data_IF_576075358819
#
_entry.id   IF_576075358819
#
_cell.length_a   1.000
_cell.length_b   1.000
_cell.length_c   1.000
_cell.angle_alpha   90.00
_cell.angle_beta   90.00
_cell.angle_gamma   90.00
#
_symmetry.space_group_name_H-M   'P 1'
#
loop_
_entity.id
_entity.type
_entity.pdbx_description
1 polymer ?
#
# COMPACT_ATOMS: atom_id res chain seq x y z
N UNK A 1 33.88 22.04 5.37
CA UNK A 1 32.94 21.55 4.42
C UNK A 1 31.78 20.75 5.38
N UNK A 2 31.14 21.62 5.27
CA UNK A 2 29.47 21.10 5.46
C UNK A 2 28.66 20.17 4.04
N UNK A 3 28.53 19.16 5.55
CA UNK A 3 27.95 17.82 4.77
C UNK A 3 27.01 17.90 3.41
N UNK A 4 26.64 18.83 3.12
CA UNK A 4 25.76 19.03 1.77
C UNK A 4 26.02 18.31 0.37
N UNK A 5 27.40 18.66 0.33
CA UNK A 5 28.13 18.74 -1.00
C UNK A 5 27.83 17.12 -1.88
N UNK A 6 27.91 16.37 -0.88
CA UNK A 6 28.18 15.12 -0.78
C UNK A 6 26.91 14.16 -1.52
N UNK A 7 25.77 14.81 -1.38
CA UNK A 7 24.40 14.26 -1.62
C UNK A 7 23.29 14.98 -2.63
N UNK A 8 24.39 16.14 -2.91
CA UNK A 8 23.48 17.23 -3.84
C UNK A 8 22.94 17.01 -4.95
N UNK A 9 23.49 16.11 -5.98
CA UNK A 9 23.35 15.05 -7.14
C UNK A 9 22.59 14.06 -6.71
N UNK A 10 22.50 13.07 -5.52
CA UNK A 10 21.25 12.54 -4.99
C UNK A 10 20.06 12.79 -4.81
N UNK A 11 20.35 14.69 -3.89
CA UNK A 11 18.94 15.42 -3.82
C UNK A 11 18.10 15.60 -4.93
N UNK A 12 19.22 16.20 -6.29
CA UNK A 12 18.68 16.97 -6.97
C UNK A 12 17.71 16.07 -7.98
N UNK A 13 18.44 14.53 -8.31
CA UNK A 13 17.92 13.57 -8.96
C UNK A 13 16.88 12.75 -8.06
N UNK A 14 17.01 12.98 -7.19
CA UNK A 14 15.72 12.42 -6.04
C UNK A 14 14.41 13.16 -6.57
N UNK A 15 14.60 14.32 -5.83
CA UNK A 15 13.47 15.16 -6.10
C UNK A 15 12.96 15.57 -7.74
N UNK A 16 13.47 15.28 -8.33
CA UNK A 16 13.31 15.39 -9.69
C UNK A 16 12.53 14.13 -10.49
N UNK A 17 12.84 12.86 -10.21
CA UNK A 17 12.15 11.87 -9.79
C UNK A 17 11.46 10.71 -9.11
N UNK A 18 11.62 11.48 -8.11
CA UNK A 18 10.90 11.07 -6.60
C UNK A 18 11.06 9.50 -6.76
N UNK A 19 12.36 9.27 -7.02
CA UNK A 19 13.11 7.66 -7.07
C UNK A 19 14.47 7.49 -5.97
N UNK A 20 13.48 6.44 -5.31
CA UNK A 20 14.02 5.95 -3.92
C UNK A 20 15.32 5.15 -4.01
N UNK A 21 15.25 4.49 -5.45
CA UNK A 21 16.31 3.74 -5.89
C UNK A 21 17.68 4.61 -5.96
N UNK A 22 17.42 6.07 -6.60
CA UNK A 22 18.63 6.82 -6.11
C UNK A 22 19.32 7.26 -5.06
N UNK A 23 18.60 6.70 -3.71
CA UNK A 23 19.25 7.59 -2.17
C UNK A 23 20.17 6.03 -1.63
N UNK A 24 21.36 6.21 -1.47
CA UNK A 24 22.13 5.20 -1.11
C UNK A 24 22.24 4.55 0.10
N UNK A 25 21.89 2.96 0.41
CA UNK A 25 21.71 2.37 1.59
C UNK A 25 19.78 2.55 1.69
N UNK A 26 19.30 3.44 0.99
CA UNK A 26 17.77 3.13 1.18
C UNK A 26 17.56 1.89 0.61
N UNK A 27 15.92 1.83 1.52
CA UNK A 27 15.09 0.18 0.94
C UNK A 27 14.89 0.59 -0.61
N UNK A 28 15.03 -0.55 -1.51
CA UNK A 28 14.56 -0.42 -3.00
C UNK A 28 13.08 -0.21 -3.07
N UNK A 29 12.80 0.20 -4.15
CA UNK A 29 11.56 0.20 -4.48
C UNK A 29 10.90 -1.30 -4.67
N UNK A 30 11.63 -1.93 -5.35
CA UNK A 30 11.28 -3.52 -5.69
C UNK A 30 11.24 -4.58 -3.96
N UNK A 31 11.94 -4.49 -3.29
CA UNK A 31 12.08 -4.74 -2.19
C UNK A 31 11.06 -4.50 -1.47
N UNK A 32 10.60 -3.13 -1.12
CA UNK A 32 8.93 -2.47 -0.58
C UNK A 32 8.16 -3.17 -1.56
N UNK A 33 7.89 -3.13 -2.18
CA UNK A 33 6.71 -3.72 -3.32
C UNK A 33 6.57 -5.28 -2.74
N UNK A 34 7.55 -5.77 -2.49
CA UNK A 34 7.55 -7.34 -2.35
C UNK A 34 7.18 -7.78 -0.70
N UNK A 35 8.13 -6.37 0.07
CA UNK A 35 7.30 -6.65 1.28
C UNK A 35 5.95 -6.50 1.81
N UNK A 36 5.20 -5.48 0.44
CA UNK A 36 3.97 -4.67 0.55
C UNK A 36 3.35 -6.30 0.27
N UNK A 37 3.71 -6.88 -0.74
CA UNK A 37 2.98 -8.44 -0.66
C UNK A 37 3.05 -9.40 -0.04
N UNK A 38 4.11 -9.68 0.93
CA UNK A 38 3.96 -10.53 1.90
C UNK A 38 3.16 -10.09 3.20
N UNK A 39 3.34 -8.99 3.63
CA UNK A 39 2.40 -8.55 4.43
C UNK A 39 1.13 -9.06 3.91
N UNK A 40 0.06 -8.23 2.67
CA UNK A 40 -0.99 -8.77 2.39
C UNK A 40 -1.22 -10.13 2.26
N UNK A 41 -0.19 -10.89 2.35
CA UNK A 41 -0.19 -12.21 1.63
C UNK A 41 -0.74 -13.13 3.66
N UNK A 42 0.36 -12.65 4.50
CA UNK A 42 0.03 -13.26 5.88
C UNK A 42 -1.39 -12.49 6.48
N UNK A 43 -1.84 -11.09 5.69
CA UNK A 43 -3.40 -10.75 6.08
C UNK A 43 -4.06 -11.60 6.18
N UNK A 44 -4.29 -11.71 4.51
CA UNK A 44 -5.40 -12.62 3.99
C UNK A 44 -5.39 -13.92 3.99
N UNK A 45 -3.74 -14.75 4.47
CA UNK A 45 -3.98 -16.60 4.59
C UNK A 45 -4.87 -16.45 5.68
N UNK A 46 -4.53 -15.08 6.72
CA UNK A 46 -4.87 -15.84 8.62
C UNK A 46 -6.26 -15.44 8.75
N UNK A 47 -7.11 -14.19 7.77
CA UNK A 47 -8.15 -13.54 8.19
C UNK A 47 -9.17 -14.78 7.15
N UNK A 48 -10.59 -14.56 7.40
CA UNK A 48 -11.79 -14.85 7.10
C UNK A 48 -12.48 -14.04 6.49
N UNK A 49 -13.97 -14.05 6.08
CA UNK A 49 -14.70 -13.43 5.97
C UNK A 49 -15.72 -12.33 6.87
N UNK A 50 -15.67 -12.87 8.27
CA UNK A 50 -16.00 -12.36 9.13
C UNK A 50 -14.68 -11.70 10.01
N UNK A 51 -13.52 -11.52 9.33
CA UNK A 51 -12.08 -10.76 10.20
C UNK A 51 -12.08 -9.75 9.92
N UNK A 52 -12.08 -8.79 11.34
CA UNK A 52 -11.84 -7.22 11.44
C UNK A 52 -9.76 -6.82 11.35
N UNK A 53 -9.66 -6.40 10.58
CA UNK A 53 -8.22 -5.88 10.63
C UNK A 53 -7.21 -4.57 10.49
N UNK A 54 -6.95 -4.48 11.89
CA UNK A 54 -6.46 -3.28 11.90
C UNK A 54 -4.63 -3.11 11.60
N UNK A 55 -4.60 -2.51 10.87
CA UNK A 55 -2.95 -2.15 9.89
C UNK A 55 -2.35 -1.00 10.13
N UNK A 56 -1.02 -0.63 11.20
CA UNK A 56 -0.74 0.67 12.02
C UNK A 56 0.70 1.22 10.91
N UNK A 57 0.56 1.93 10.47
CA UNK A 57 2.01 2.07 9.85
C UNK A 57 2.34 2.87 9.41
N UNK A 58 3.52 3.66 7.95
CA UNK A 58 3.74 5.03 7.81
C UNK A 58 3.55 5.00 6.22
N UNK A 59 3.25 6.37 6.05
CA UNK A 59 2.85 6.75 4.87
C UNK A 59 3.78 6.62 3.76
N UNK A 60 4.99 6.45 3.70
CA UNK A 60 6.00 5.77 2.67
C UNK A 60 5.63 4.55 2.60
N UNK A 61 5.14 3.72 3.33
CA UNK A 61 4.83 2.11 3.23
C UNK A 61 3.48 1.82 2.91
N UNK A 62 2.28 2.93 3.66
CA UNK A 62 0.88 2.76 3.48
C UNK A 62 0.56 3.07 1.87
N UNK A 63 1.49 3.49 0.83
CA UNK A 63 1.14 3.84 -0.44
C UNK A 63 1.44 3.12 -1.05
N UNK A 64 2.16 1.95 -0.68
CA UNK A 64 2.63 0.78 -1.43
C UNK A 64 1.70 -0.53 -1.35
N UNK A 65 1.50 -0.38 0.28
CA UNK A 65 0.20 -1.15 0.88
C UNK A 65 -0.45 -1.44 -0.30
N UNK A 66 -1.30 -0.17 -0.10
CA UNK A 66 -2.91 0.51 -1.15
C UNK A 66 -2.63 -0.05 -2.51
N UNK A 67 -1.48 0.50 -2.80
CA UNK A 67 -0.95 -0.08 -4.27
C UNK A 67 -1.28 -1.73 -4.57
N UNK A 68 -0.25 -2.23 -3.34
CA UNK A 68 -0.88 -3.56 -4.30
C UNK A 68 -1.97 -4.57 -3.49
N UNK A 69 -2.97 -3.95 -2.91
CA UNK A 69 -3.68 -3.98 -2.18
C UNK A 69 -5.33 -4.08 -3.36
N UNK A 70 -5.19 -2.51 -4.07
CA UNK A 70 -5.68 -2.68 -5.32
C UNK A 70 -5.60 -3.35 -6.72
N UNK A 71 -4.33 -3.83 -6.11
CA UNK A 71 -3.87 -4.52 -7.84
C UNK A 71 -3.03 -3.82 -8.54
N UNK A 72 -2.47 -2.87 -8.38
CA UNK A 72 -2.46 -1.62 -9.39
C UNK A 72 -0.60 -1.92 -9.31
N UNK A 73 0.21 -1.76 -10.12
CA UNK A 73 1.24 -1.87 -10.42
C UNK A 73 2.21 -0.60 -10.17
N UNK A 74 1.36 0.90 -10.45
CA UNK A 74 1.35 2.11 -9.67
C UNK A 74 1.52 2.15 -8.22
N UNK A 75 2.57 3.08 -7.66
CA UNK A 75 2.03 3.77 -6.54
C UNK A 75 1.86 4.91 -7.04
N UNK A 76 0.53 5.67 -6.56
CA UNK A 76 -0.48 6.62 -7.19
C UNK A 76 -0.26 7.90 -6.57
N UNK A 77 0.56 8.20 -5.68
CA UNK A 77 1.64 9.44 -5.28
C UNK A 77 0.75 10.61 -4.10
N UNK A 78 -0.46 9.82 -3.75
CA UNK A 78 -0.78 10.78 -2.84
C UNK A 78 -0.83 10.55 -1.42
N UNK A 79 -0.72 12.29 -1.42
CA UNK A 79 -0.32 12.78 0.80
C UNK A 79 -0.99 11.80 1.62
N UNK A 80 -0.88 11.56 2.24
CA UNK A 80 -0.86 10.64 3.27
C UNK A 80 -0.99 11.34 4.61
N UNK A 81 -1.83 12.03 5.43
CA UNK A 81 -1.97 12.37 6.64
C UNK A 81 -1.73 11.79 7.62
N UNK A 82 -1.07 12.47 8.78
CA UNK A 82 -1.02 11.83 10.18
C UNK A 82 -2.16 11.44 10.22
N UNK A 83 -2.11 10.51 11.05
CA UNK A 83 -3.34 9.29 11.72
C UNK A 83 -4.55 8.85 10.55
N UNK A 84 -4.93 9.43 9.28
CA UNK A 84 -5.55 9.41 8.55
C UNK A 84 -5.37 7.81 8.08
N UNK A 85 -7.37 7.67 7.90
CA UNK A 85 -7.73 6.10 8.51
C UNK A 85 -8.01 5.85 6.55
N UNK A 86 -7.62 5.20 6.63
CA UNK A 86 -7.63 3.80 5.28
C UNK A 86 -8.46 2.49 5.76
N UNK A 87 -9.38 2.72 5.03
CA UNK A 87 -10.69 1.26 5.15
C UNK A 87 -11.31 0.90 3.98
N UNK A 88 -11.15 -0.30 4.10
CA UNK A 88 -11.38 -1.40 2.94
C UNK A 88 -12.33 -2.45 2.91
N UNK A 89 -13.26 -2.74 2.57
CA UNK A 89 -14.07 -3.77 2.88
C UNK A 89 -14.56 -4.67 1.71
N UNK A 90 -14.12 -5.97 1.81
CA UNK A 90 -13.87 -7.15 0.96
C UNK A 90 -14.73 -8.43 1.30
N UNK A 91 -15.69 -8.35 0.40
CA UNK A 91 -16.47 -9.61 0.75
C UNK A 91 -16.70 -10.73 -0.09
N UNK A 92 -14.97 -11.09 0.05
CA UNK A 92 -14.58 -12.33 -1.06
C UNK A 92 -13.50 -12.58 -0.49
N UNK A 93 -14.00 -14.21 -0.13
CA UNK A 93 -12.36 -15.18 0.69
C UNK A 93 -12.74 -16.26 0.07
N UNK A 94 -12.56 -16.24 -1.61
CA UNK A 94 -11.85 -17.37 -2.65
C UNK A 94 -10.47 -16.54 -2.99
N UNK A 95 -9.89 -15.40 -2.94
CA UNK A 95 -8.92 -14.69 -3.09
C UNK A 95 -7.54 -15.15 -2.74
N UNK A 96 -6.23 -14.88 -3.37
CA UNK A 96 -4.87 -15.32 -2.60
C UNK A 96 -4.58 -14.40 -3.88
N UNK A 97 -3.21 -13.69 -2.99
CA UNK A 97 -2.49 -12.76 -3.55
C UNK A 97 -1.03 -13.47 -3.86
N UNK A 98 -0.74 -13.40 -5.25
CA UNK A 98 0.37 -14.33 -5.94
C UNK A 98 1.74 -13.47 -5.03
N UNK A 99 2.79 -14.35 -5.68
CA UNK A 99 4.27 -13.67 -5.26
C UNK A 99 4.44 -12.37 -6.18
N UNK A 100 3.83 -12.09 -7.58
CA UNK A 100 4.21 -10.95 -8.34
C UNK A 100 2.56 -9.99 -7.82
N UNK A 101 2.28 -10.04 -6.85
CA UNK A 101 1.17 -8.93 -6.88
C UNK A 101 0.72 -9.37 -7.07
N UNK A 102 -0.38 -10.17 -7.54
CA UNK A 102 -1.86 -10.04 -8.67
C UNK A 102 -2.99 -11.24 -7.49
N UNK A 103 -4.04 -10.57 -7.86
CA UNK A 103 -4.96 -11.13 -7.08
C UNK A 103 -5.70 -12.23 -7.79
N UNK A 104 -5.54 -13.13 -7.17
CA UNK A 104 -5.85 -14.64 -8.05
C UNK A 104 -7.05 -15.78 -7.53
N UNK A 105 -7.63 -15.97 -7.85
CA UNK A 105 -8.33 -17.47 -6.87
C UNK A 105 -7.72 -18.50 -6.76
N UNK A 106 -8.23 -19.36 -5.47
CA UNK A 106 -7.91 -20.35 -4.65
C UNK A 106 -8.05 -21.70 -5.54
N UNK A 107 -9.41 -21.44 -6.77
CA UNK A 107 -9.78 -22.07 -7.23
C UNK A 107 -9.84 -22.32 -8.91
N UNK A 108 -10.06 -23.30 -9.74
CA UNK A 108 -10.39 -22.69 -11.12
C UNK A 108 -12.06 -21.80 -11.05
N UNK A 109 -12.03 -20.49 -10.52
CA UNK A 109 -13.43 -19.93 -10.41
C UNK A 109 -13.32 -18.94 -11.53
N UNK A 110 -14.41 -18.70 -11.95
CA UNK A 110 -14.31 -17.30 -12.82
C UNK A 110 -13.89 -16.24 -12.22
N UNK A 111 -13.48 -14.90 -12.74
CA UNK A 111 -13.65 -13.53 -12.14
C UNK A 111 -14.78 -13.00 -13.17
N UNK A 112 -15.98 -13.75 -12.45
CA UNK A 112 -17.56 -12.88 -12.55
C UNK A 112 -16.80 -11.34 -11.95
N UNK A 113 -16.90 -10.47 -13.31
CA UNK A 113 -16.25 -9.40 -12.54
C UNK A 113 -17.23 -8.35 -11.54
N UNK A 114 -17.04 -8.39 -10.68
CA UNK A 114 -17.95 -8.17 -9.17
C UNK A 114 -17.98 -6.77 -9.12
N UNK A 115 -18.86 -6.12 -9.66
CA UNK A 115 -18.59 -4.45 -9.29
C UNK A 115 -19.37 -4.26 -7.36
N UNK A 116 -19.21 -5.43 -6.38
CA UNK A 116 -19.79 -5.04 -4.86
C UNK A 116 -18.78 -6.03 -4.39
N UNK A 117 -17.90 -6.55 -4.61
CA UNK A 117 -17.30 -7.35 -3.34
C UNK A 117 -15.82 -6.49 -3.20
N UNK A 118 -14.97 -5.26 -3.24
CA UNK A 118 -14.49 -4.30 -3.10
C UNK A 118 -14.81 -3.37 -2.76
N UNK A 119 -15.16 -2.26 -1.55
CA UNK A 119 -14.80 -1.05 -1.33
C UNK A 119 -14.24 0.01 -0.53
N UNK A 120 -13.90 1.01 -1.32
CA UNK A 120 -12.78 1.73 -0.53
C UNK A 120 -14.16 2.72 0.27
N UNK A 121 -14.21 2.42 1.70
CA UNK A 121 -14.89 2.69 2.97
C UNK A 121 -14.74 4.47 2.95
N UNK A 122 -13.28 4.07 3.60
CA UNK A 122 -12.48 5.61 3.63
C UNK A 122 -11.24 5.49 3.33
N UNK A 123 -10.83 6.85 2.85
CA UNK A 123 -9.61 6.94 2.07
C UNK A 123 -8.85 7.95 2.59
N UNK A 124 -7.41 8.37 3.35
CA UNK A 124 -6.94 9.13 4.29
C UNK A 124 -7.77 10.02 5.19
N UNK A 125 -9.05 9.81 5.61
CA UNK A 125 -9.81 10.36 6.39
C UNK A 125 -9.25 10.54 7.99
N UNK A 126 -9.38 12.22 8.02
CA UNK A 126 -9.61 12.49 9.55
C UNK A 126 -10.11 13.29 9.93
N UNK A 127 -11.27 13.04 9.44
CA UNK A 127 -12.81 13.55 10.29
C UNK A 127 -12.93 13.34 11.80
N UNK A 128 -12.05 12.26 11.95
CA UNK A 128 -12.05 12.11 13.96
C UNK A 128 -11.06 13.40 14.44
N UNK A 129 -10.44 13.74 13.81
CA UNK A 129 -9.07 14.80 14.02
C UNK A 129 -10.29 15.91 14.03
N UNK A 130 -10.98 16.29 13.62
CA UNK A 130 -12.16 17.20 13.55
C UNK A 130 -12.31 17.77 15.14
N UNK A 131 -11.99 18.85 16.04
CA UNK A 131 -12.60 18.92 17.43
C UNK A 131 -14.03 18.65 16.78
N UNK A 132 -14.31 18.36 18.15
CA UNK A 132 -16.20 18.58 19.24
C UNK A 132 -16.29 20.09 19.10
N UNK A 133 -16.60 20.52 17.78
CA UNK A 133 -17.36 21.97 17.68
C UNK A 133 -18.44 21.90 18.81
#
# INVERSE_FOLDING_TARGET
MTSNDQYQDTYENFMKENNWNLVPAAEKFDSRYQRAIKALQTIFNDSDKDSCILVVSHGGFMQTLISVLLGSKRVWGFKTNNTGIYEFEIEENNIQLSDEGEWIYKQDDYIALNPKKWSIIRFNDVTHLKERE
#
